data_IF_483464409622
#
_entry.id   IF_483464409622
#
_cell.length_a   1.000
_cell.length_b   1.000
_cell.length_c   1.000
_cell.angle_alpha   90.00
_cell.angle_beta   90.00
_cell.angle_gamma   90.00
#
_symmetry.space_group_name_H-M   'P 1'
#
loop_
_entity.id
_entity.type
_entity.pdbx_description
1 polymer ?
#
# COMPACT_ATOMS: atom_id res chain seq x y z
N UNK A 1 -32.02 8.95 -16.07
CA UNK A 1 -30.96 7.74 -16.00
C UNK A 1 -29.73 7.81 -15.65
N UNK A 2 -28.66 7.93 -14.97
CA UNK A 2 -27.13 7.81 -14.91
C UNK A 2 -27.02 6.97 -13.99
N UNK A 3 -26.54 6.11 -15.12
CA UNK A 3 -25.61 4.94 -14.49
C UNK A 3 -24.31 5.14 -14.62
N UNK A 4 -23.75 5.49 -13.22
CA UNK A 4 -22.47 5.52 -12.73
C UNK A 4 -21.97 4.70 -12.37
N UNK A 5 -20.84 4.10 -13.25
CA UNK A 5 -20.33 2.81 -12.69
C UNK A 5 -18.92 3.34 -11.59
N UNK A 6 -19.53 2.76 -9.96
CA UNK A 6 -18.83 3.23 -9.30
C UNK A 6 -17.43 2.73 -9.04
N UNK A 7 -15.96 3.57 -10.18
CA UNK A 7 -15.14 2.87 -10.19
C UNK A 7 -14.14 3.49 -8.73
N UNK A 8 -13.24 2.96 -8.35
CA UNK A 8 -12.38 2.79 -7.35
C UNK A 8 -11.66 4.22 -8.11
N UNK A 9 -11.81 5.27 -7.43
CA UNK A 9 -11.46 6.77 -7.71
C UNK A 9 -10.11 7.94 -6.39
N UNK A 10 -10.05 8.65 -7.24
CA UNK A 10 -8.52 8.89 -6.57
C UNK A 10 -9.61 9.58 -4.90
N UNK A 11 -10.53 10.17 -5.09
CA UNK A 11 -11.00 10.45 -3.65
C UNK A 11 -11.54 9.16 -2.90
N UNK A 12 -11.81 8.08 -2.73
CA UNK A 12 -11.98 6.99 -2.36
C UNK A 12 -10.25 6.60 -1.61
N UNK A 13 -9.33 6.41 -2.80
CA UNK A 13 -8.00 6.22 -1.81
C UNK A 13 -7.56 7.29 -1.04
N UNK A 14 -7.53 8.43 -1.28
CA UNK A 14 -7.03 9.33 -0.14
C UNK A 14 -7.82 9.48 1.17
N UNK A 15 -9.30 9.17 0.83
CA UNK A 15 -10.55 8.99 1.94
C UNK A 15 -9.72 7.87 2.86
N UNK A 16 -9.04 7.03 2.50
CA UNK A 16 -8.83 5.36 3.44
C UNK A 16 -7.94 5.58 3.90
N UNK A 17 -6.73 5.88 3.13
CA UNK A 17 -5.68 6.17 3.80
C UNK A 17 -5.68 7.41 4.35
N UNK A 18 -6.25 8.62 4.60
CA UNK A 18 -6.29 9.26 5.66
C UNK A 18 -6.97 8.86 7.05
N UNK A 19 -7.33 7.61 7.15
CA UNK A 19 -8.25 7.13 8.03
C UNK A 19 -6.75 6.17 8.82
N UNK A 20 -6.26 5.62 7.97
CA UNK A 20 -5.09 4.72 8.21
C UNK A 20 -4.47 5.63 9.78
N UNK A 21 -4.21 4.87 10.95
CA UNK A 21 -3.55 5.21 11.99
C UNK A 21 -2.01 4.78 12.07
N UNK A 22 -1.42 5.40 12.64
CA UNK A 22 -0.01 4.96 12.95
C UNK A 22 0.20 3.83 13.88
N UNK A 23 -0.70 3.05 14.26
CA UNK A 23 -0.69 2.04 14.86
C UNK A 23 -1.23 0.73 13.81
N UNK A 24 -1.26 1.50 12.30
CA UNK A 24 -1.67 0.53 11.35
C UNK A 24 -0.34 0.24 10.78
N UNK A 25 0.57 1.49 11.41
CA UNK A 25 2.45 0.98 10.57
C UNK A 25 2.94 -0.40 11.08
N UNK A 26 2.70 -0.08 12.63
CA UNK A 26 3.56 -1.08 13.38
C UNK A 26 2.70 -2.67 13.32
N UNK A 27 1.49 -2.73 13.17
CA UNK A 27 0.75 -3.53 12.39
C UNK A 27 0.92 -4.33 11.55
N UNK A 28 1.38 -4.00 10.16
CA UNK A 28 2.07 -3.98 9.09
C UNK A 28 2.84 -4.43 9.32
N UNK A 29 4.42 -3.95 10.02
CA UNK A 29 5.47 -4.19 9.84
C UNK A 29 5.69 -5.40 10.55
N UNK A 30 4.38 -5.83 11.58
CA UNK A 30 4.99 -7.10 11.99
C UNK A 30 4.31 -8.38 11.74
N UNK A 31 3.12 -8.04 10.85
CA UNK A 31 2.65 -8.97 10.12
C UNK A 31 3.43 -9.50 8.43
N UNK A 32 4.49 -8.25 8.23
CA UNK A 32 5.33 -9.14 6.99
C UNK A 32 5.78 -10.16 6.79
N UNK A 33 6.01 -11.22 7.47
CA UNK A 33 5.90 -12.44 7.32
C UNK A 33 4.58 -13.19 6.82
N UNK A 34 3.65 -12.82 7.59
CA UNK A 34 2.23 -13.20 6.99
C UNK A 34 2.18 -12.90 5.66
N UNK A 35 2.61 -11.63 5.13
CA UNK A 35 2.46 -11.02 3.84
C UNK A 35 3.14 -11.82 2.94
N UNK A 36 4.72 -12.12 3.64
CA UNK A 36 5.30 -12.80 2.62
C UNK A 36 4.64 -14.36 2.08
N UNK A 37 4.31 -14.66 3.10
CA UNK A 37 3.61 -16.76 3.26
C UNK A 37 2.17 -16.03 1.82
N UNK A 38 1.73 -14.84 2.53
CA UNK A 38 0.20 -14.91 1.47
C UNK A 38 0.64 -14.88 -0.24
N UNK A 39 1.49 -13.89 -0.56
CA UNK A 39 2.27 -13.83 -1.58
C UNK A 39 2.65 -14.82 -2.21
N UNK A 40 3.98 -15.85 -1.60
CA UNK A 40 4.18 -16.60 -2.18
C UNK A 40 3.03 -17.66 -2.15
N UNK A 41 1.95 -18.37 -1.87
CA UNK A 41 1.50 -19.38 -1.67
C UNK A 41 0.24 -18.74 -2.77
N UNK A 42 0.05 -17.34 -3.11
CA UNK A 42 -1.28 -17.21 -4.18
C UNK A 42 -0.87 -17.25 -5.22
N UNK A 43 0.26 -17.30 -5.67
CA UNK A 43 1.04 -17.20 -7.23
C UNK A 43 1.36 -16.25 -7.64
N UNK A 44 0.72 -15.24 -6.90
CA UNK A 44 1.25 -13.63 -7.43
C UNK A 44 2.52 -13.66 -7.97
N UNK A 45 2.42 -12.83 -9.00
CA UNK A 45 3.41 -12.50 -9.70
C UNK A 45 4.50 -11.99 -9.41
N UNK A 46 5.79 -12.77 -9.58
CA UNK A 46 7.11 -12.04 -9.06
C UNK A 46 7.39 -10.21 -8.73
N UNK A 47 6.83 -9.71 -10.34
CA UNK A 47 6.59 -8.49 -9.82
C UNK A 47 5.90 -7.81 -8.99
N UNK A 48 5.08 -8.37 -8.19
CA UNK A 48 4.07 -7.49 -7.06
C UNK A 48 4.24 -7.99 -5.54
N UNK A 49 5.02 -9.27 -5.92
CA UNK A 49 6.04 -10.27 -4.62
C UNK A 49 7.05 -8.61 -4.56
N UNK A 50 7.82 -8.53 -5.44
CA UNK A 50 8.86 -7.68 -5.42
C UNK A 50 8.17 -6.45 -4.81
N UNK A 51 6.92 -5.97 -5.27
CA UNK A 51 6.94 -4.38 -5.09
C UNK A 51 5.92 -4.40 -3.57
N UNK A 52 5.85 -5.50 -2.99
CA UNK A 52 5.44 -5.35 -1.94
C UNK A 52 6.73 -5.56 -0.79
N UNK A 53 7.53 -5.85 -0.94
CA UNK A 53 8.89 -6.02 -0.23
C UNK A 53 9.45 -4.67 -0.55
N UNK A 54 8.94 -4.10 -1.51
CA UNK A 54 9.69 -2.48 -1.60
C UNK A 54 8.97 -1.40 -0.85
N UNK A 55 7.78 -1.62 -0.76
CA UNK A 55 6.80 -1.25 0.18
C UNK A 55 6.84 -1.46 1.96
N UNK A 56 7.18 -2.75 2.50
CA UNK A 56 7.72 -2.94 3.75
C UNK A 56 8.81 -2.58 3.86
N UNK A 57 9.84 -2.13 2.85
CA UNK A 57 11.14 -1.41 3.02
C UNK A 57 10.80 -0.02 3.68
N UNK A 58 10.16 0.43 2.78
CA UNK A 58 9.99 2.30 2.64
C UNK A 58 9.06 2.66 4.20
N UNK A 59 8.27 1.49 4.58
CA UNK A 59 7.29 1.65 5.88
C UNK A 59 8.22 1.42 6.99
N UNK A 60 9.53 0.94 7.21
CA UNK A 60 10.27 0.57 7.61
C UNK A 60 12.00 1.68 7.61
N UNK A 61 12.19 2.18 6.91
CA UNK A 61 12.77 3.13 6.92
C UNK A 61 12.11 4.52 7.26
N UNK A 62 10.85 4.84 6.73
CA UNK A 62 9.83 5.65 7.18
C UNK A 62 10.09 6.03 8.86
N UNK A 63 9.63 4.53 9.50
CA UNK A 63 9.34 4.54 10.93
C UNK A 63 10.23 4.95 11.52
N UNK A 64 11.67 4.00 11.32
CA UNK A 64 12.89 4.55 11.99
C UNK A 64 13.40 6.14 11.81
N UNK A 65 13.02 6.73 10.80
CA UNK A 65 13.22 7.98 10.84
C UNK A 65 14.07 8.22 9.36
N UNK A 66 14.37 7.13 8.72
CA UNK A 66 15.47 7.49 7.65
C UNK A 66 15.25 7.97 6.31
N UNK A 67 13.94 7.91 6.16
CA UNK A 67 13.06 8.50 4.91
C UNK A 67 11.62 8.92 5.03
N UNK A 68 11.93 10.78 5.53
CA UNK A 68 10.95 11.27 5.72
C UNK A 68 10.00 12.15 4.80
N UNK A 69 10.80 11.95 3.15
CA UNK A 69 10.82 13.02 2.78
C UNK A 69 9.44 12.62 1.79
N UNK A 70 8.47 12.07 2.38
CA UNK A 70 7.54 11.59 1.69
C UNK A 70 5.75 12.02 2.24
N UNK A 71 4.78 12.37 1.40
CA UNK A 71 3.48 12.51 1.77
C UNK A 71 2.58 11.23 2.61
N UNK A 72 2.34 11.98 3.78
CA UNK A 72 1.77 10.39 5.13
C UNK A 72 0.61 9.50 3.98
N UNK A 73 0.15 10.45 2.75
CA UNK A 73 -0.82 9.38 1.91
C UNK A 73 -0.18 8.46 1.27
N UNK A 74 0.97 8.75 0.64
CA UNK A 74 1.88 7.94 0.46
C UNK A 74 2.09 6.65 1.55
N UNK A 75 2.25 6.65 2.79
CA UNK A 75 2.54 5.95 3.74
C UNK A 75 1.17 5.24 3.77
N UNK A 76 -0.21 6.12 4.79
CA UNK A 76 -1.56 5.54 4.70
C UNK A 76 -1.84 4.48 2.89
N UNK A 77 -1.39 4.78 1.75
CA UNK A 77 -1.93 4.03 0.93
C UNK A 77 -0.99 2.81 0.75
N UNK A 78 0.15 2.74 1.14
CA UNK A 78 1.25 1.59 1.15
C UNK A 78 0.57 0.25 2.38
N UNK A 79 0.39 0.94 3.57
CA UNK A 79 -0.23 0.31 4.59
C UNK A 79 -1.24 -0.57 4.35
N UNK A 80 -2.43 0.07 3.66
CA UNK A 80 -3.51 -0.09 3.61
C UNK A 80 -3.80 -1.46 2.27
N UNK A 81 -2.83 -0.64 1.03
CA UNK A 81 -2.75 -1.89 0.12
C UNK A 81 -1.50 -3.44 0.56
N UNK A 82 -0.92 -2.82 1.66
CA UNK A 82 -0.38 -4.42 2.40
C UNK A 82 -1.27 -5.10 3.32
N UNK A 83 -1.91 -4.65 3.95
CA UNK A 83 -2.83 -5.30 4.73
C UNK A 83 -4.11 -5.39 4.01
N UNK A 84 -4.29 -4.72 2.62
CA UNK A 84 -5.24 -5.41 1.94
C UNK A 84 -5.01 -7.44 1.20
N UNK A 85 -3.57 -7.08 0.92
CA UNK A 85 -2.83 -8.37 0.47
C UNK A 85 -3.18 -9.52 1.50
N UNK A 86 -2.80 -8.84 3.29
CA UNK A 86 -3.01 -9.84 4.29
C UNK A 86 -4.74 -10.61 4.18
N UNK A 87 -5.71 -9.58 3.84
CA UNK A 87 -7.34 -9.94 4.18
C UNK A 87 -8.05 -9.35 3.43
N UNK A 88 -8.18 -9.15 2.07
CA UNK A 88 -9.10 -8.46 0.86
C UNK A 88 -10.58 -8.04 1.62
N UNK A 89 -10.54 -8.85 2.28
CA UNK A 89 -12.60 -9.00 3.07
C UNK A 89 -12.75 -7.76 4.32
N UNK A 90 -11.65 -7.72 5.20
CA UNK A 90 -11.47 -7.24 6.50
C UNK A 90 -11.11 -5.95 6.48
N UNK A 91 -10.58 -4.89 5.42
CA UNK A 91 -10.28 -3.90 5.42
C UNK A 91 -10.95 -2.64 5.09
N UNK A 92 -12.16 -3.32 4.39
CA UNK A 92 -13.38 -2.70 3.78
C UNK A 92 -14.44 -3.24 4.34
N UNK A 93 -14.91 -2.64 6.12
CA UNK A 93 -15.47 -3.13 6.97
C UNK A 93 -17.05 -2.59 6.42
N UNK A 94 -17.96 -3.31 6.54
CA UNK A 94 -19.28 -3.04 6.12
C UNK A 94 -19.82 -1.90 5.86
N UNK A 95 -19.10 -0.64 5.62
CA UNK A 95 -19.85 0.80 6.45
C UNK A 95 -20.21 1.93 5.15
N UNK A 96 -19.97 1.10 3.79
CA UNK A 96 -20.68 2.20 2.70
C UNK A 96 -21.58 1.62 2.12
N UNK A 97 -23.07 1.58 2.66
CA UNK A 97 -24.22 1.41 2.34
C UNK A 97 -24.48 2.11 0.14
N UNK A 98 -24.39 1.21 -0.25
CA UNK A 98 -24.20 1.47 -1.51
C UNK A 98 -23.01 1.65 -2.58
N UNK A 99 -22.47 1.53 -2.11
CA UNK A 99 -20.74 0.84 -2.68
C UNK A 99 -21.30 -0.82 -2.71
N UNK A 100 -21.97 -1.17 -4.27
CA UNK A 100 -21.39 -2.32 -4.41
C UNK A 100 -20.48 -3.06 -4.39
N UNK A 101 -20.04 -4.28 -4.86
CA UNK A 101 -18.48 -5.13 -4.61
C UNK A 101 -17.68 -4.32 -5.38
N UNK A 102 -16.46 -3.25 -5.23
CA UNK A 102 -15.69 -2.98 -5.60
C UNK A 102 -14.67 -4.19 -6.10
N UNK A 103 -14.12 -4.47 -7.47
CA UNK A 103 -13.69 -5.26 -8.18
C UNK A 103 -12.23 -5.62 -7.23
N UNK A 104 -11.60 -6.43 -6.22
CA UNK A 104 -10.62 -5.95 -5.47
C UNK A 104 -9.08 -5.93 -6.07
N UNK A 105 -9.03 -5.86 -7.53
CA UNK A 105 -7.69 -5.56 -8.07
C UNK A 105 -7.89 -4.51 -8.37
N UNK A 106 -9.01 -3.53 -8.39
CA UNK A 106 -8.77 -2.20 -8.85
C UNK A 106 -8.47 -1.10 -7.43
N UNK A 107 -8.67 -1.47 -6.79
CA UNK A 107 -8.02 -0.90 -5.64
C UNK A 107 -6.51 -0.64 -5.26
N UNK A 108 -5.77 -2.38 -5.37
CA UNK A 108 -4.41 -2.68 -5.53
C UNK A 108 -4.15 -1.61 -6.79
N UNK A 109 -4.64 -1.97 -7.81
CA UNK A 109 -4.15 -1.16 -9.17
C UNK A 109 -3.78 0.66 -8.93
N UNK A 110 -4.84 0.94 -8.58
CA UNK A 110 -5.38 2.21 -8.40
C UNK A 110 -4.33 2.59 -7.07
N UNK A 111 -4.18 1.94 -6.37
CA UNK A 111 -3.19 2.75 -5.42
C UNK A 111 -2.24 2.63 -5.60
N UNK A 112 -1.48 1.76 -6.20
CA UNK A 112 -0.32 1.68 -6.92
C UNK A 112 0.07 3.00 -7.70
N UNK A 113 -0.74 3.31 -8.68
CA UNK A 113 -0.34 3.93 -9.37
C UNK A 113 -0.10 5.28 -8.70
N UNK A 114 -0.31 5.99 -7.47
CA UNK A 114 -0.35 7.10 -7.11
C UNK A 114 1.06 7.22 -6.09
N UNK A 115 1.61 5.98 -5.50
CA UNK A 115 2.41 5.37 -4.99
C UNK A 115 3.67 5.45 -5.82
N UNK A 116 3.43 5.26 -6.94
CA UNK A 116 4.40 4.34 -8.08
C UNK A 116 5.35 5.72 -7.83
N UNK A 117 5.58 6.80 -8.35
CA UNK A 117 6.54 7.95 -8.07
C UNK A 117 7.21 7.95 -7.07
N UNK A 118 6.50 7.94 -5.82
CA UNK A 118 7.15 8.06 -4.53
C UNK A 118 8.12 6.76 -3.92
N UNK A 119 7.18 5.78 -4.23
CA UNK A 119 8.32 4.19 -4.34
C UNK A 119 9.62 4.27 -5.70
N UNK A 120 9.59 5.23 -6.40
CA UNK A 120 10.60 5.53 -7.61
C UNK A 120 11.46 6.53 -6.71
N UNK A 121 11.07 7.70 -6.15
CA UNK A 121 12.20 8.38 -5.54
C UNK A 121 12.76 7.97 -4.20
N UNK A 122 12.09 6.87 -3.64
CA UNK A 122 12.73 6.01 -2.21
C UNK A 122 13.51 4.97 -2.70
N UNK A 123 13.49 4.13 -3.89
CA UNK A 123 14.41 3.41 -4.97
C UNK A 123 15.67 4.61 -5.19
N UNK A 124 15.24 5.19 -5.76
CA UNK A 124 16.83 6.50 -5.99
C UNK A 124 17.66 7.17 -4.96
N UNK A 125 16.86 7.19 -3.69
CA UNK A 125 17.54 7.51 -2.59
C UNK A 125 18.52 6.18 -1.74
N UNK A 126 17.56 5.30 -2.08
CA UNK A 126 17.91 3.63 -1.09
C UNK A 126 19.68 3.66 -2.09
N UNK A 127 19.31 3.62 -3.64
CA UNK A 127 20.16 3.37 -5.00
C UNK A 127 21.92 4.23 -4.31
N UNK A 128 21.40 5.96 -4.24
CA UNK A 128 22.53 6.54 -3.52
C UNK A 128 23.09 6.67 -2.26
N UNK A 129 22.11 5.61 -1.50
CA UNK A 129 22.31 5.69 -0.07
C UNK A 129 23.71 3.78 -0.04
N UNK A 130 23.13 3.56 -1.04
CA UNK A 130 24.14 2.25 -1.10
C UNK A 130 25.59 2.73 -2.11
N UNK A 131 25.34 3.69 -2.75
CA UNK A 131 26.53 4.49 -3.60
C UNK A 131 27.55 4.94 -2.98
N UNK A 132 27.28 5.38 -1.79
CA UNK A 132 28.16 5.87 -0.29
C UNK A 132 28.68 5.21 0.22
N UNK A 133 29.70 4.49 -0.23
CA UNK A 133 30.69 3.95 0.62
C UNK A 133 31.08 4.95 1.60
N UNK A 134 31.03 4.61 2.84
CA UNK A 134 31.55 4.85 4.44
C UNK A 134 32.90 4.97 4.53
#
# INVERSE_FOLDING_TARGET
>A
MFNRNKEVDEAFVRKQASEVSPQDLDTTISKEKQIDQKIANSGVLEKYASLAKLMLKMLKDYKNGLYREVPWFTIGSIIFSLLYVLNPFDLVPDFIPGLGYIDDLSVLTFALRFIETDLHSYLDWKIEEAEQPV
#
